data_IF_073002342717
#
_entry.id   IF_073002342717
#
_cell.length_a   1.000
_cell.length_b   1.000
_cell.length_c   1.000
_cell.angle_alpha   90.00
_cell.angle_beta   90.00
_cell.angle_gamma   90.00
#
_symmetry.space_group_name_H-M   'P 1'
#
loop_
_entity.id
_entity.type
_entity.pdbx_description
1 polymer ?
#
# COMPACT_ATOMS: atom_id res chain seq x y z
N UNK A 1 27.83 35.20 -32.27
CA UNK A 1 27.60 34.69 -30.60
C UNK A 1 26.68 33.84 -30.79
N UNK A 2 26.40 32.41 -31.25
CA UNK A 2 25.36 31.69 -31.43
C UNK A 2 25.19 30.99 -29.65
N UNK A 3 24.28 30.30 -29.44
CA UNK A 3 24.08 29.73 -28.48
C UNK A 3 23.09 30.08 -27.17
N UNK A 4 22.13 30.44 -27.45
CA UNK A 4 21.33 30.40 -26.44
C UNK A 4 19.53 30.63 -26.17
N UNK A 5 19.55 29.43 -27.05
CA UNK A 5 18.12 29.41 -27.44
C UNK A 5 17.58 28.12 -28.08
N UNK A 6 16.99 26.79 -27.83
CA UNK A 6 15.99 26.14 -27.54
C UNK A 6 16.63 24.46 -26.87
N UNK A 7 16.06 25.03 -25.41
CA UNK A 7 16.29 23.71 -23.99
C UNK A 7 14.76 24.04 -23.58
N UNK A 8 13.76 24.67 -23.87
CA UNK A 8 12.87 24.68 -23.57
C UNK A 8 11.70 24.68 -24.41
N UNK A 9 11.63 23.54 -25.51
CA UNK A 9 10.48 23.23 -26.63
C UNK A 9 10.65 21.74 -26.82
N UNK A 10 10.23 21.10 -25.58
CA UNK A 10 9.61 19.67 -26.16
C UNK A 10 8.56 19.68 -24.94
N UNK A 11 8.02 20.49 -24.89
CA UNK A 11 6.11 19.48 -23.75
C UNK A 11 5.60 18.55 -25.10
N UNK A 12 6.28 17.26 -25.10
CA UNK A 12 5.33 16.31 -25.36
C UNK A 12 3.79 16.07 -24.88
N UNK A 13 2.84 16.65 -25.83
CA UNK A 13 1.35 16.37 -25.85
C UNK A 13 1.38 15.38 -25.45
N UNK A 14 1.22 14.83 -24.02
CA UNK A 14 0.66 12.89 -23.73
C UNK A 14 -0.39 13.76 -23.83
N UNK A 15 -1.23 13.30 -24.72
CA UNK A 15 -2.53 13.09 -24.42
C UNK A 15 -3.21 11.74 -24.31
N UNK A 16 -4.01 12.16 -23.00
CA UNK A 16 -5.42 10.31 -22.65
C UNK A 16 -5.68 9.65 -23.50
N UNK A 17 -5.62 10.00 -24.93
CA UNK A 17 -5.61 8.73 -26.22
C UNK A 17 -4.73 8.26 -26.42
N UNK A 18 -3.60 8.78 -26.38
CA UNK A 18 -2.52 8.24 -26.51
C UNK A 18 -1.92 7.14 -25.96
N UNK A 19 -2.16 7.85 -24.51
CA UNK A 19 -2.21 6.88 -22.71
C UNK A 19 -2.93 5.33 -23.19
N UNK A 20 -4.67 5.55 -22.98
CA UNK A 20 -5.13 4.81 -23.75
C UNK A 20 -4.71 3.68 -24.64
N UNK A 21 -4.13 4.04 -25.81
CA UNK A 21 -3.52 3.49 -26.58
C UNK A 21 -2.36 2.38 -26.32
N UNK A 22 -1.62 2.68 -25.98
CA UNK A 22 -0.86 1.58 -25.11
C UNK A 22 -1.04 0.75 -24.11
N UNK A 23 -2.07 1.16 -23.52
CA UNK A 23 -2.89 0.15 -23.22
C UNK A 23 -3.60 -1.00 -24.07
N UNK A 24 -4.31 -0.68 -24.71
CA UNK A 24 -4.78 -1.41 -26.05
C UNK A 24 -3.66 -2.02 -26.64
N UNK A 25 -2.19 -2.02 -26.48
CA UNK A 25 -1.04 -2.27 -27.72
C UNK A 25 -0.68 -3.37 -26.44
N UNK A 26 -1.48 -3.52 -25.50
CA UNK A 26 -0.92 -5.14 -24.78
C UNK A 26 -1.66 -5.98 -25.30
N UNK A 27 -1.00 -7.17 -25.64
CA UNK A 27 -1.57 -8.40 -26.55
C UNK A 27 -2.67 -8.91 -25.55
N UNK A 28 -3.71 -9.40 -25.98
CA UNK A 28 -4.95 -9.85 -25.44
C UNK A 28 -5.00 -10.79 -24.10
N UNK A 29 -4.05 -11.47 -23.83
CA UNK A 29 -3.77 -12.50 -22.76
C UNK A 29 -2.99 -11.80 -21.75
N UNK A 30 -2.18 -10.80 -21.68
CA UNK A 30 -1.84 -9.90 -20.30
C UNK A 30 -2.62 -9.01 -20.33
N UNK A 31 -3.77 -8.31 -21.13
CA UNK A 31 -4.97 -7.68 -20.64
C UNK A 31 -5.90 -8.63 -19.32
N UNK A 32 -6.09 -9.44 -20.41
CA UNK A 32 -7.35 -10.61 -19.00
C UNK A 32 -6.37 -11.40 -18.32
N UNK A 33 -4.89 -10.94 -17.91
CA UNK A 33 -3.82 -11.81 -16.74
C UNK A 33 -4.36 -10.40 -15.93
N UNK A 34 -4.00 -9.01 -16.33
CA UNK A 34 -4.10 -7.67 -15.27
C UNK A 34 -5.48 -7.90 -14.72
N UNK A 35 -6.70 -8.09 -15.70
CA UNK A 35 -8.01 -8.13 -15.04
C UNK A 35 -7.88 -8.81 -14.47
N UNK A 36 -7.44 -10.31 -13.93
CA UNK A 36 -7.88 -11.49 -12.92
C UNK A 36 -6.91 -10.86 -11.50
N UNK A 37 -5.68 -9.69 -12.13
CA UNK A 37 -4.62 -9.76 -10.51
C UNK A 37 -5.48 -9.04 -9.61
N UNK A 38 -5.92 -7.56 -11.12
CA UNK A 38 -6.87 -6.31 -10.20
C UNK A 38 -8.36 -6.95 -9.70
N UNK A 39 -8.84 -7.73 -10.63
CA UNK A 39 -10.09 -8.30 -9.70
C UNK A 39 -10.29 -9.01 -8.13
N UNK A 40 -9.07 -9.66 -8.50
CA UNK A 40 -8.45 -10.32 -7.22
C UNK A 40 -7.88 -9.47 -5.97
N UNK A 41 -7.43 -8.40 -6.30
CA UNK A 41 -6.79 -7.59 -5.37
C UNK A 41 -8.20 -6.71 -4.91
N UNK A 42 -8.80 -6.35 -5.91
CA UNK A 42 -10.54 -5.72 -5.03
C UNK A 42 -10.98 -6.92 -4.03
N UNK A 43 -11.14 -8.19 -4.00
CA UNK A 43 -11.83 -9.31 -2.84
C UNK A 43 -10.58 -9.43 -1.91
N UNK A 44 -9.44 -9.21 -1.89
CA UNK A 44 -8.37 -9.10 -0.55
C UNK A 44 -8.89 -7.65 -0.26
N UNK A 45 -8.66 -6.62 -1.25
CA UNK A 45 -9.40 -5.26 -0.13
C UNK A 45 -10.71 -5.83 0.47
N UNK A 46 -11.48 -6.18 0.08
CA UNK A 46 -12.84 -6.98 0.73
C UNK A 46 -13.01 -7.62 1.70
N UNK A 47 -12.00 -8.83 1.58
CA UNK A 47 -11.26 -9.64 2.98
C UNK A 47 -10.68 -8.88 4.30
N UNK A 48 -9.78 -7.80 3.56
CA UNK A 48 -8.90 -7.31 4.66
C UNK A 48 -10.14 -5.97 5.46
N UNK A 49 -11.19 -5.72 5.18
CA UNK A 49 -11.90 -4.61 5.50
C UNK A 49 -12.97 -5.77 6.29
N UNK A 50 -13.64 -6.78 6.19
CA UNK A 50 -14.10 -7.58 6.45
C UNK A 50 -13.31 -8.35 7.84
N UNK A 51 -11.73 -8.20 7.77
CA UNK A 51 -11.21 -9.23 8.88
C UNK A 51 -11.10 -7.91 9.94
N UNK A 52 -10.55 -6.50 9.51
CA UNK A 52 -10.83 -5.64 10.35
C UNK A 52 -11.75 -5.27 11.00
N UNK A 53 -13.23 -5.35 10.42
CA UNK A 53 -14.36 -5.07 11.04
C UNK A 53 -15.28 -6.12 11.89
N UNK A 54 -14.33 -7.84 11.61
CA UNK A 54 -15.01 -8.79 12.97
C UNK A 54 -13.63 -8.35 13.96
N UNK A 55 -12.64 -7.84 13.62
CA UNK A 55 -11.63 -7.44 14.86
C UNK A 55 -12.74 -5.93 15.74
N UNK A 56 -12.99 -5.23 15.23
CA UNK A 56 -13.66 -3.68 16.10
C UNK A 56 -14.75 -4.71 16.58
N UNK A 57 -15.74 -5.39 16.20
CA UNK A 57 -17.02 -5.97 16.70
C UNK A 57 -16.70 -7.26 17.66
N UNK A 58 -15.33 -7.09 17.89
CA UNK A 58 -14.87 -8.36 18.94
C UNK A 58 -15.46 -10.03 18.74
N UNK A 59 -16.01 -10.32 17.55
CA UNK A 59 -16.20 -11.37 16.92
C UNK A 59 -15.36 -12.82 17.37
N UNK A 60 -13.60 -12.17 17.31
CA UNK A 60 -12.91 -12.93 17.48
C UNK A 60 -12.38 -13.16 19.08
N UNK A 61 -12.22 -14.38 20.01
CA UNK A 61 -11.65 -14.19 20.92
C UNK A 61 -10.18 -14.38 21.23
N UNK A 62 -9.64 -14.17 20.23
CA UNK A 62 -8.41 -14.34 20.26
C UNK A 62 -7.69 -12.61 19.99
N UNK A 63 -8.30 -12.06 19.86
CA UNK A 63 -8.01 -10.35 19.14
C UNK A 63 -7.40 -10.11 17.98
N UNK A 64 -7.28 -9.17 17.57
CA UNK A 64 -6.55 -9.06 16.46
C UNK A 64 -5.32 -8.17 17.07
N UNK A 65 -4.40 -8.85 16.09
CA UNK A 65 -2.92 -8.85 16.53
C UNK A 65 -1.71 -9.29 16.45
N UNK A 66 -0.85 -9.90 17.58
CA UNK A 66 0.22 -11.11 17.17
C UNK A 66 -0.29 -12.22 16.44
N UNK A 67 -1.08 -12.78 16.71
CA UNK A 67 -1.76 -14.16 16.70
C UNK A 67 -2.38 -13.86 14.73
N UNK A 68 -2.80 -13.27 14.60
CA UNK A 68 -3.24 -12.85 13.35
C UNK A 68 -2.42 -12.73 12.38
N UNK A 69 -1.45 -11.99 12.79
CA UNK A 69 0.38 -11.44 12.17
C UNK A 69 0.68 -12.87 11.90
N UNK A 70 0.63 -13.66 12.69
CA UNK A 70 1.81 -15.50 12.59
C UNK A 70 0.88 -15.99 11.50
N UNK A 71 -1.11 -15.89 11.84
CA UNK A 71 -0.98 -17.11 10.80
C UNK A 71 -0.95 -16.11 9.25
N UNK A 72 -1.50 -14.96 9.42
CA UNK A 72 -0.99 -14.55 7.81
C UNK A 72 0.27 -14.96 7.53
N UNK A 73 1.46 -14.46 8.10
CA UNK A 73 2.80 -14.87 7.70
C UNK A 73 2.71 -16.66 7.38
N UNK A 74 1.96 -17.60 7.95
CA UNK A 74 2.13 -18.74 7.60
C UNK A 74 1.39 -19.37 5.84
N UNK A 75 0.60 -18.57 6.15
CA UNK A 75 -0.10 -18.29 4.64
C UNK A 75 0.71 -17.82 3.61
N UNK A 76 1.44 -16.57 4.04
CA UNK A 76 2.66 -16.52 2.70
C UNK A 76 3.76 -17.17 2.59
N UNK A 77 4.21 -17.84 3.59
CA UNK A 77 5.31 -18.99 3.41
C UNK A 77 4.85 -20.34 2.93
N UNK A 78 3.31 -20.64 2.80
CA UNK A 78 2.59 -21.74 2.23
C UNK A 78 2.63 -21.31 0.83
N UNK A 79 1.73 -19.92 0.43
CA UNK A 79 2.18 -19.45 -0.97
C UNK A 79 3.87 -19.73 -1.57
N UNK A 80 4.65 -19.26 -0.92
CA UNK A 80 5.93 -19.06 -1.52
C UNK A 80 6.69 -20.81 -1.79
N UNK A 81 5.82 -21.64 -0.89
CA UNK A 81 6.55 -22.92 -1.07
C UNK A 81 5.62 -23.71 -1.85
N UNK A 82 4.41 -23.36 -2.23
CA UNK A 82 3.76 -23.87 -2.95
C UNK A 82 4.06 -23.75 -4.15
N UNK A 83 4.47 -24.60 -5.54
CA UNK A 83 4.28 -24.34 -6.90
C UNK A 83 2.94 -23.67 -7.53
N UNK A 84 3.20 -22.93 -8.27
CA UNK A 84 1.89 -22.60 -9.79
C UNK A 84 1.55 -24.04 -10.36
N UNK A 85 0.84 -24.88 -10.04
CA UNK A 85 0.38 -25.98 -10.73
C UNK A 85 -1.08 -25.76 -10.56
N UNK A 86 -2.23 -26.59 -11.41
CA UNK A 86 -3.31 -26.53 -11.63
C UNK A 86 -3.86 -26.93 -10.51
N UNK A 87 -3.27 -28.37 -9.56
CA UNK A 87 -3.64 -29.18 -8.51
C UNK A 87 -3.34 -27.87 -7.45
N UNK A 88 -2.43 -27.18 -7.47
CA UNK A 88 -2.20 -26.38 -5.98
C UNK A 88 -3.02 -25.22 -6.14
N UNK A 89 -3.70 -24.79 -7.31
CA UNK A 89 -4.59 -23.36 -6.96
C UNK A 89 -5.60 -23.17 -6.41
N UNK A 90 -6.22 -23.99 -6.06
CA UNK A 90 -7.29 -23.68 -5.16
C UNK A 90 -6.72 -23.72 -3.80
N UNK A 91 -5.67 -24.07 -3.11
CA UNK A 91 -5.20 -23.87 -1.97
C UNK A 91 -4.23 -22.91 -2.02
N UNK A 92 -3.59 -22.27 -3.32
CA UNK A 92 -3.09 -21.14 -3.04
C UNK A 92 -3.72 -20.14 -2.92
N UNK A 93 -5.20 -19.63 -3.45
CA UNK A 93 -6.02 -19.35 -3.71
C UNK A 93 -6.93 -18.99 -2.35
N UNK A 94 -7.13 -19.71 -1.77
CA UNK A 94 -7.60 -20.06 -0.34
C UNK A 94 -6.55 -19.22 0.84
N UNK A 95 -5.26 -19.81 1.05
CA UNK A 95 -3.88 -19.00 1.85
C UNK A 95 -3.91 -17.51 0.77
N UNK A 96 -4.30 -17.22 -0.21
CA UNK A 96 -4.45 -15.94 -0.45
C UNK A 96 -5.28 -14.72 0.41
N UNK A 97 -6.84 -15.83 0.22
CA UNK A 97 -7.79 -15.01 1.36
C UNK A 97 -7.45 -15.03 2.42
N UNK A 98 -7.31 -15.97 2.87
CA UNK A 98 -6.74 -16.37 4.55
C UNK A 98 -5.96 -14.91 4.94
N UNK A 99 -4.74 -14.91 4.49
CA UNK A 99 -3.80 -14.01 4.32
C UNK A 99 -3.87 -12.79 4.39
N UNK A 100 -5.34 -12.36 3.61
CA UNK A 100 -5.77 -10.94 3.08
C UNK A 100 -6.83 -10.65 4.18
N UNK A 101 -7.70 -11.88 5.03
CA UNK A 101 -8.52 -11.45 5.96
C UNK A 101 -7.94 -11.54 7.08
N UNK A 102 -6.42 -12.04 7.61
CA UNK A 102 -5.79 -12.18 8.35
C UNK A 102 -4.58 -10.87 8.80
N UNK A 103 -4.47 -10.39 7.38
CA UNK A 103 -4.04 -8.82 7.96
C UNK A 103 -5.22 -7.48 8.31
N UNK A 104 -6.13 -8.06 8.03
CA UNK A 104 -7.41 -7.02 7.97
C UNK A 104 -7.63 -7.21 9.93
N UNK A 105 -7.63 -8.43 10.40
CA UNK A 105 -7.54 -8.45 11.92
C UNK A 105 -6.38 -8.01 12.25
N UNK A 106 -5.20 -8.19 11.71
CA UNK A 106 -3.51 -7.44 12.69
C UNK A 106 -3.67 -5.73 12.42
N UNK A 107 -4.06 -5.36 11.47
CA UNK A 107 -4.48 -3.90 11.27
C UNK A 107 -5.80 -3.36 11.93
N UNK A 108 -6.77 -4.20 12.83
CA UNK A 108 -7.76 -3.89 13.47
C UNK A 108 -7.10 -2.98 14.41
N UNK A 109 -6.69 -3.10 15.63
CA UNK A 109 -6.16 -2.57 16.56
C UNK A 109 -5.94 -1.40 16.39
N UNK A 110 -5.45 -0.82 15.07
CA UNK A 110 -4.82 0.44 14.31
C UNK A 110 -6.05 1.29 14.11
N UNK A 111 -6.92 0.48 13.52
CA UNK A 111 -8.50 1.31 12.99
C UNK A 111 -8.92 1.42 14.01
N UNK A 112 -9.02 0.44 15.39
CA UNK A 112 -10.09 1.01 16.19
C UNK A 112 -9.30 1.96 17.18
N UNK A 113 -8.18 2.21 17.41
CA UNK A 113 -7.21 3.64 17.67
C UNK A 113 -7.58 4.95 16.58
N UNK A 114 -7.95 4.58 15.43
CA UNK A 114 -8.54 6.18 14.65
C UNK A 114 -9.78 6.14 14.77
N UNK A 115 -10.46 5.00 15.15
CA UNK A 115 -12.16 5.50 15.55
C UNK A 115 -12.35 5.75 17.37
N UNK A 116 -10.97 5.85 17.76
CA UNK A 116 -11.38 6.04 19.34
C UNK A 116 -11.14 7.56 18.81
N UNK A 117 -10.36 8.41 18.38
CA UNK A 117 -9.76 9.62 17.75
C UNK A 117 -10.99 10.17 17.28
N UNK A 118 -11.68 9.49 16.20
CA UNK A 118 -12.70 9.99 14.98
C UNK A 118 -13.81 9.02 15.20
N UNK A 119 -14.79 9.27 16.50
CA UNK A 119 -16.03 8.23 16.00
C UNK A 119 -16.13 8.12 14.79
N UNK A 120 -16.59 9.46 13.98
CA UNK A 120 -17.02 8.91 12.84
C UNK A 120 -16.78 8.70 11.85
N UNK A 121 -15.48 7.83 11.74
CA UNK A 121 -14.73 6.53 10.60
C UNK A 121 -13.98 7.61 9.53
N UNK A 122 -14.13 8.89 9.91
CA UNK A 122 -13.86 9.44 8.73
C UNK A 122 -11.94 9.68 8.65
N UNK A 123 -10.97 9.37 9.30
CA UNK A 123 -9.74 9.26 9.31
C UNK A 123 -9.52 7.97 8.67
N UNK A 124 -10.27 7.02 8.59
CA UNK A 124 -10.10 5.71 7.84
C UNK A 124 -11.01 5.43 6.52
N UNK A 125 -11.69 6.53 6.09
CA UNK A 125 -12.33 6.75 5.09
C UNK A 125 -11.51 7.58 3.91
N UNK A 126 -10.88 8.32 4.70
CA UNK A 126 -9.43 9.56 3.89
C UNK A 126 -8.45 9.05 3.80
N UNK A 127 -8.25 7.45 4.82
CA UNK A 127 -6.88 6.53 4.51
C UNK A 127 -7.06 6.18 3.30
N UNK A 128 -8.06 5.49 3.46
CA UNK A 128 -8.45 4.22 2.11
C UNK A 128 -9.01 5.28 0.74
N UNK A 129 -9.59 6.31 0.37
CA UNK A 129 -9.23 7.16 -0.44
C UNK A 129 -7.80 7.63 -1.10
N UNK A 130 -6.93 8.25 0.30
CA UNK A 130 -5.90 8.81 -0.39
C UNK A 130 -4.73 7.51 -1.06
N UNK A 131 -5.12 6.09 -0.28
CA UNK A 131 -4.02 4.88 -0.96
C UNK A 131 -4.72 4.68 -2.17
N UNK A 132 -6.31 4.51 -2.43
CA UNK A 132 -6.68 3.98 -3.76
C UNK A 132 -6.66 5.09 -4.56
N UNK A 133 -6.64 6.50 -4.63
CA UNK A 133 -6.03 7.20 -5.76
C UNK A 133 -4.52 7.35 -5.61
N UNK A 134 -3.61 7.14 -4.90
CA UNK A 134 -1.51 7.01 -4.99
C UNK A 134 -1.78 5.65 -5.83
N UNK A 135 -2.15 4.43 -4.97
CA UNK A 135 -2.05 3.39 -5.86
C UNK A 135 -2.48 3.33 -7.14
N UNK A 136 -3.72 3.57 -7.58
CA UNK A 136 -4.35 3.97 -8.84
C UNK A 136 -4.25 4.34 -9.87
N UNK A 137 -3.16 5.97 -9.24
CA UNK A 137 -2.63 6.62 -10.47
C UNK A 137 -1.04 5.99 -10.48
N UNK A 138 -0.14 5.98 -9.71
CA UNK A 138 0.88 5.00 -9.67
C UNK A 138 1.14 3.57 -10.75
N UNK A 139 -0.16 2.67 -9.96
CA UNK A 139 -0.24 1.80 -11.14
C UNK A 139 -0.86 1.96 -12.31
N UNK A 140 -1.47 2.62 -12.84
CA UNK A 140 -1.74 3.59 -14.00
C UNK A 140 -0.97 3.87 -15.07
N UNK A 141 -0.22 5.19 -13.93
CA UNK A 141 1.20 5.35 -15.07
C UNK A 141 2.06 4.19 -15.21
N UNK A 142 1.96 3.19 -14.20
CA UNK A 142 3.14 2.08 -14.98
C UNK A 142 2.47 1.54 -16.02
N UNK A 143 1.24 1.28 -15.96
CA UNK A 143 0.62 0.18 -17.08
C UNK A 143 0.65 0.98 -18.44
N UNK A 144 0.58 2.90 -18.40
CA UNK A 144 0.87 3.42 -19.67
C UNK A 144 2.71 3.78 -20.02
N UNK A 145 4.00 3.57 -19.06
CA UNK A 145 5.17 3.42 -19.38
C UNK A 145 5.56 2.51 -20.31
N UNK A 146 6.68 2.68 -20.99
CA UNK A 146 7.08 1.70 -21.92
C UNK A 146 8.22 0.98 -21.15
N UNK A 147 8.43 -0.32 -21.49
CA UNK A 147 8.68 -1.08 -20.51
C UNK A 147 10.17 -1.40 -19.89
N UNK A 148 11.27 -0.82 -20.64
CA UNK A 148 12.61 -0.97 -20.68
C UNK A 148 13.17 -0.42 -19.35
N UNK A 149 12.88 0.41 -18.06
CA UNK A 149 13.46 0.78 -17.29
C UNK A 149 13.93 0.15 -15.71
N UNK A 150 13.14 -1.08 -15.70
CA UNK A 150 12.56 -1.43 -14.13
C UNK A 150 13.38 -2.29 -13.28
N UNK A 151 14.40 -3.17 -14.10
CA UNK A 151 15.25 -4.06 -13.28
C UNK A 151 16.35 -3.71 -12.64
N UNK A 152 16.47 -2.26 -12.84
CA UNK A 152 17.09 -1.46 -11.81
C UNK A 152 16.44 -1.01 -10.85
N UNK A 153 15.45 -0.69 -10.86
CA UNK A 153 14.98 0.08 -9.65
C UNK A 153 14.54 -1.30 -8.57
N UNK A 154 14.38 -2.37 -8.79
CA UNK A 154 14.29 -3.50 -8.25
C UNK A 154 15.36 -3.44 -7.14
N UNK A 155 16.41 -3.22 -7.40
CA UNK A 155 17.96 -3.18 -6.23
C UNK A 155 17.54 -2.25 -5.58
N UNK A 156 17.20 -1.15 -5.90
CA UNK A 156 17.27 0.32 -5.57
C UNK A 156 15.95 0.44 -4.39
N UNK A 157 15.08 -0.12 -4.60
CA UNK A 157 13.82 -0.47 -3.65
C UNK A 157 13.77 -1.16 -2.53
N UNK A 158 14.75 -2.35 -2.92
CA UNK A 158 14.99 -3.15 -1.86
C UNK A 158 16.09 -2.88 -0.96
N UNK A 159 16.87 -2.13 -1.98
CA UNK A 159 18.03 -1.31 -1.09
C UNK A 159 17.76 -0.49 0.22
N UNK A 160 16.12 0.37 -0.16
CA UNK A 160 15.49 1.37 0.15
C UNK A 160 14.53 0.43 1.81
N UNK A 161 14.13 0.13 1.36
CA UNK A 161 13.53 -1.06 2.08
C UNK A 161 14.45 -1.52 3.21
N UNK A 162 15.56 -2.26 3.37
CA UNK A 162 16.47 -2.80 3.88
C UNK A 162 16.61 -1.89 4.77
N UNK A 163 17.05 -0.16 4.42
CA UNK A 163 17.51 0.96 5.11
C UNK A 163 16.24 1.23 6.35
N UNK A 164 15.39 1.43 5.48
CA UNK A 164 14.39 1.62 6.72
C UNK A 164 13.74 0.67 7.49
N UNK A 165 13.88 -0.59 7.37
CA UNK A 165 14.28 -1.63 8.19
C UNK A 165 15.02 -1.55 9.73
N UNK A 166 16.26 -1.48 9.00
CA UNK A 166 17.57 -0.91 10.12
C UNK A 166 16.49 0.36 10.89
N UNK A 167 16.58 1.45 10.10
CA UNK A 167 16.12 2.76 10.85
C UNK A 167 15.17 2.29 11.45
N UNK A 168 14.07 1.46 11.51
CA UNK A 168 12.91 0.97 12.74
C UNK A 168 13.74 -0.07 13.59
N UNK A 169 14.52 -0.56 13.45
CA UNK A 169 15.37 -1.22 14.29
C UNK A 169 15.95 -0.69 15.29
N UNK A 170 16.83 0.37 14.90
CA UNK A 170 17.47 1.44 15.89
C UNK A 170 16.34 1.98 16.45
N UNK A 171 15.50 2.48 15.66
CA UNK A 171 14.84 3.47 16.42
C UNK A 171 14.21 2.59 17.01
N UNK A 172 13.76 1.69 17.52
CA UNK A 172 13.59 0.42 18.45
C UNK A 172 13.98 0.63 20.11
N UNK A 173 15.35 0.98 20.21
CA UNK A 173 15.77 1.47 21.05
C UNK A 173 16.12 2.72 21.58
N UNK A 174 16.58 3.62 20.25
CA UNK A 174 16.40 5.24 20.64
C UNK A 174 15.34 5.83 20.94
N UNK A 175 14.11 5.53 20.50
CA UNK A 175 12.66 6.18 20.86
C UNK A 175 12.49 7.24 20.21
N UNK A 176 13.34 7.98 19.06
CA UNK A 176 13.14 9.00 17.95
C UNK A 176 11.56 9.59 17.41
N UNK A 177 11.18 10.00 18.06
CA UNK A 177 9.54 10.78 16.78
C UNK A 177 10.54 11.20 15.10
N UNK A 178 11.75 12.21 15.23
CA UNK A 178 12.20 12.55 14.07
C UNK A 178 12.26 11.35 13.10
N UNK A 179 13.01 10.34 13.82
CA UNK A 179 13.47 9.07 12.52
C UNK A 179 12.10 8.10 12.34
N UNK A 180 11.25 8.10 13.36
CA UNK A 180 10.08 7.72 13.45
C UNK A 180 8.99 7.99 12.32
N UNK A 181 8.98 9.60 12.16
CA UNK A 181 8.46 10.38 11.41
C UNK A 181 9.08 10.61 10.05
N UNK A 182 10.56 10.27 9.89
CA UNK A 182 11.12 10.04 8.47
C UNK A 182 11.23 8.71 8.40
N UNK A 183 10.83 7.60 9.15
CA UNK A 183 10.35 6.38 8.61
C UNK A 183 9.33 6.11 7.54
N UNK A 184 8.22 6.73 8.65
CA UNK A 184 6.98 6.78 7.57
C UNK A 184 6.91 7.59 6.48
N UNK A 185 7.32 8.96 6.54
CA UNK A 185 7.49 9.37 4.91
C UNK A 185 8.01 8.67 4.15
N UNK A 186 9.23 8.06 4.33
CA UNK A 186 10.09 7.54 3.80
C UNK A 186 9.83 6.35 2.90
N UNK A 187 9.03 5.46 3.56
CA UNK A 187 8.78 4.40 3.79
C UNK A 187 7.58 4.61 2.40
N UNK A 188 6.31 5.51 2.87
CA UNK A 188 5.66 6.14 1.80
C UNK A 188 5.78 6.03 0.67
N UNK A 189 7.19 7.01 0.36
CA UNK A 189 7.22 7.15 -0.81
C UNK A 189 8.22 6.01 -2.03
N UNK A 190 8.85 4.83 -0.96
CA UNK A 190 9.23 3.45 -1.11
C UNK A 190 8.52 2.23 -1.78
N UNK A 191 6.78 2.75 -0.86
CA UNK A 191 5.92 1.73 -1.45
C UNK A 191 5.52 2.24 -2.72
N UNK A 192 4.95 3.56 -2.72
CA UNK A 192 4.49 4.04 -3.60
C UNK A 192 5.57 3.64 -5.40
N UNK A 193 6.90 3.90 -5.14
CA UNK A 193 7.83 3.28 -5.83
C UNK A 193 7.76 1.83 -6.23
N UNK A 194 7.28 0.93 -5.22
CA UNK A 194 6.85 -0.81 -5.45
C UNK A 194 5.82 -0.74 -6.04
N UNK A 195 4.59 -0.10 -6.33
CA UNK A 195 3.73 -0.04 -7.16
C UNK A 195 3.78 0.05 -8.02
N UNK A 196 4.86 1.01 -8.57
CA UNK A 196 5.40 1.23 -10.13
C UNK A 196 5.84 0.14 -10.56
N UNK A 197 7.19 -0.41 -9.68
CA UNK A 197 8.17 -1.75 -10.18
C UNK A 197 7.13 -2.79 -10.05
N UNK A 198 6.45 -3.31 -8.94
CA UNK A 198 5.80 -4.52 -9.33
C UNK A 198 4.47 -4.55 -10.35
N UNK A 199 3.75 -3.43 -10.86
CA UNK A 199 3.32 -3.38 -11.76
C UNK A 199 3.33 -3.60 -13.32
N UNK A 200 4.74 -3.11 -13.06
CA UNK A 200 5.68 -3.23 -14.34
C UNK A 200 6.26 -4.73 -14.50
N UNK A 201 6.88 -5.88 -13.34
CA UNK A 201 7.27 -6.84 -12.99
C UNK A 201 6.16 -7.52 -13.55
N UNK A 202 5.31 -7.48 -13.13
CA UNK A 202 3.99 -8.57 -13.54
C UNK A 202 3.63 -8.08 -15.32
N UNK A 203 3.55 -7.31 -15.54
CA UNK A 203 3.57 -6.74 -17.53
C UNK A 203 4.49 -7.87 -17.53
N UNK A 204 5.72 -7.60 -16.86
CA UNK A 204 7.03 -8.19 -17.80
C UNK A 204 7.05 -9.90 -17.73
N UNK A 205 6.63 -10.12 -16.70
CA UNK A 205 6.43 -11.65 -15.71
C UNK A 205 5.32 -12.23 -16.93
N UNK A 206 4.24 -11.88 -17.09
CA UNK A 206 2.81 -11.81 -18.22
C UNK A 206 3.77 -11.80 -19.77
N UNK A 207 4.75 -11.22 -20.18
CA UNK A 207 4.96 -11.43 -21.78
C UNK A 207 5.82 -12.57 -21.77
N UNK A 208 6.86 -13.25 -20.69
CA UNK A 208 7.47 -14.06 -20.86
C UNK A 208 6.88 -15.40 -20.39
N UNK A 209 5.12 -15.27 -20.38
CA UNK A 209 4.04 -16.64 -20.03
C UNK A 209 4.32 -16.91 -18.57
N UNK A 210 4.91 -16.06 -17.96
CA UNK A 210 4.43 -16.44 -16.25
C UNK A 210 3.19 -15.66 -15.76
N UNK A 211 2.15 -16.23 -15.51
CA UNK A 211 0.58 -15.48 -15.58
C UNK A 211 -0.05 -16.04 -14.09
N UNK A 212 1.28 -16.17 -13.34
CA UNK A 212 0.52 -16.73 -11.44
C UNK A 212 -0.11 -15.39 -11.13
N UNK A 213 -1.54 -15.24 -11.02
CA UNK A 213 -2.43 -14.51 -10.66
C UNK A 213 -2.34 -14.72 -9.24
N UNK A 214 -2.24 -15.73 -8.43
CA UNK A 214 -2.29 -15.80 -6.97
C UNK A 214 -0.91 -14.50 -6.03
N UNK A 215 0.62 -14.98 -7.33
CA UNK A 215 1.34 -14.37 -6.41
C UNK A 215 1.46 -12.94 -7.09
N UNK A 216 1.18 -12.82 -8.21
CA UNK A 216 1.16 -11.00 -8.72
C UNK A 216 0.30 -10.13 -7.76
N UNK A 217 -0.95 -11.00 -7.38
CA UNK A 217 -2.26 -10.20 -6.78
C UNK A 217 -1.14 -10.30 -5.08
N UNK A 218 -0.60 -10.53 -4.73
CA UNK A 218 0.05 -11.06 -3.61
C UNK A 218 1.09 -9.58 -3.80
N UNK A 219 1.80 -9.66 -4.15
CA UNK A 219 3.13 -8.46 -4.80
C UNK A 219 2.02 -6.78 -4.51
N UNK A 220 1.39 -7.09 -5.17
CA UNK A 220 0.47 -5.69 -5.07
C UNK A 220 -0.17 -5.23 -3.69
N UNK A 221 -0.53 -6.88 -3.08
CA UNK A 221 -1.89 -6.25 -2.04
C UNK A 221 -0.69 -6.08 -0.66
N UNK A 222 0.39 -6.49 -0.86
CA UNK A 222 1.67 -5.98 0.16
C UNK A 222 1.75 -4.46 0.36
N UNK A 223 2.15 -4.13 -0.94
CA UNK A 223 2.51 -2.64 -1.15
C UNK A 223 1.08 -1.73 -1.05
N UNK A 224 -0.36 -2.24 -1.56
CA UNK A 224 -1.49 -1.57 -0.93
C UNK A 224 -1.88 -1.38 0.59
N UNK A 225 -1.22 -2.07 1.06
CA UNK A 225 -1.45 -2.26 2.51
C UNK A 225 -0.54 -1.66 3.18
N UNK A 226 0.76 -1.79 2.76
CA UNK A 226 1.97 -0.75 3.30
C UNK A 226 1.62 1.08 3.04
N UNK A 227 0.86 1.29 1.73
CA UNK A 227 0.35 2.72 1.79
C UNK A 227 -0.23 2.97 2.87
N UNK A 228 -1.47 2.06 2.97
CA UNK A 228 -2.45 2.34 3.75
C UNK A 228 -2.40 2.86 5.06
N UNK A 229 -1.83 1.58 5.61
CA UNK A 229 -1.42 1.69 7.01
C UNK A 229 -0.49 2.74 7.33
N UNK A 230 0.54 3.39 6.70
CA UNK A 230 1.12 4.65 6.97
C UNK A 230 0.77 5.95 6.63
N UNK A 231 -0.69 6.04 5.22
CA UNK A 231 -0.90 7.40 5.73
C UNK A 231 -2.66 7.13 6.86
N UNK A 232 -2.94 5.72 7.03
CA UNK A 232 -3.46 6.10 8.38
C UNK A 232 -2.95 6.56 9.63
N UNK A 233 -1.72 5.90 9.57
CA UNK A 233 -0.73 6.82 10.76
C UNK A 233 -0.67 8.09 10.55
N UNK A 234 -0.22 8.71 9.45
CA UNK A 234 -0.14 9.94 8.94
C UNK A 234 -1.41 10.83 9.91
N UNK A 235 -2.68 10.26 9.03
CA UNK A 235 -3.90 11.00 9.70
C UNK A 235 -4.13 11.05 11.19
N UNK A 236 -4.22 9.70 11.47
CA UNK A 236 -4.37 9.52 13.03
C UNK A 236 -3.50 10.78 13.91
N UNK A 237 -2.07 10.57 13.51
CA UNK A 237 -1.19 11.73 14.60
C UNK A 237 -1.41 13.48 13.96
N UNK A 238 -1.93 13.56 12.86
CA UNK A 238 -2.36 14.60 11.90
C UNK A 238 -3.24 15.08 12.99
N UNK A 239 -4.53 14.18 13.55
CA UNK A 239 -5.87 14.66 14.19
C UNK A 239 -5.55 14.80 15.58
N UNK A 240 -4.02 14.16 16.47
CA UNK A 240 -4.29 14.37 17.10
C UNK A 240 -3.53 15.74 17.94
N UNK A 241 -2.74 15.91 17.41
CA UNK A 241 -1.95 17.16 17.15
C UNK A 241 -2.99 18.39 17.11
N UNK A 242 -3.97 18.49 15.93
CA UNK A 242 -5.05 19.39 15.83
C UNK A 242 -5.73 19.28 17.35
N UNK A 243 -6.42 17.88 17.43
CA UNK A 243 -6.92 18.24 19.46
C UNK A 243 -5.66 18.90 19.97
N UNK A 244 -5.47 18.51 20.39
CA UNK A 244 -3.93 18.91 21.57
C UNK A 244 -3.97 20.45 21.16
N UNK A 245 -3.21 20.92 20.01
CA UNK A 245 -3.47 22.78 19.87
C UNK A 245 -4.94 23.08 20.18
N UNK A 246 -5.94 22.70 19.61
CA UNK A 246 -7.50 23.30 20.55
C UNK A 246 -7.48 23.10 22.08
N UNK A 247 -7.53 22.12 23.01
CA UNK A 247 -7.53 21.92 24.45
C UNK A 247 -6.07 23.00 24.46
N UNK A 248 -5.20 23.47 24.15
CA UNK A 248 -4.12 24.41 24.17
C UNK A 248 -4.80 25.83 24.78
N UNK A 249 -5.54 25.99 23.31
CA UNK A 249 -5.84 27.28 23.16
C UNK A 249 -7.13 27.47 24.16
N UNK A 250 -8.26 26.78 23.90
CA UNK A 250 -9.62 26.54 24.89
C UNK A 250 -9.11 26.93 26.35
N UNK A 251 -7.97 26.16 26.99
CA UNK A 251 -7.47 26.51 28.11
C UNK A 251 -6.88 28.07 28.56
N UNK A 252 -6.10 28.28 27.86
CA UNK A 252 -5.60 29.69 28.03
C UNK A 252 -6.68 30.99 27.59
N UNK A 253 -8.04 30.40 26.74
CA UNK A 253 -9.09 31.51 26.72
C UNK A 253 -9.97 31.09 27.94
N UNK A 254 -10.00 30.38 28.65
CA UNK A 254 -10.42 30.26 29.91
C UNK A 254 -9.48 30.75 30.95
N UNK A 255 -8.44 30.52 31.30
CA UNK A 255 -7.52 31.17 32.11
C UNK A 255 -7.74 32.69 31.80
N UNK A 256 -7.69 33.48 30.94
CA UNK A 256 -8.47 34.94 30.25
C UNK A 256 -9.61 35.56 30.49
N UNK A 257 -10.59 34.49 30.55
CA UNK A 257 -12.19 34.91 31.13
C UNK A 257 -12.49 34.92 32.69
N UNK A 258 -11.08 34.10 33.70
CA UNK A 258 -11.14 34.02 34.74
C UNK A 258 -10.24 35.32 35.61
N UNK A 259 -10.21 35.94 35.07
CA UNK A 259 -9.36 37.66 35.13
C UNK A 259 -10.22 39.07 34.90
#
# INVERSE_FOLDING_TARGET
MSTFGSTFGDRNNFSTFEAFKNVSDLTKPIQQHLIKVYSTLAVLCLLTAAGSYAHITGLFLFGGGLLSFLVGLVSLIGISFLPDTPNNKNIRYGLLFNFAFMEGLSIGPLIDHALNINSSGQIVLLATTFTSLIFGSFSLSSLLSNKRTFIYLGGILASAVSMLFWMAFFNAFIGSKLLYTAELYLGLFVFCGYVIYDTQLIVYRATLGSRDVVRHTLELFIDLIAIFVRILYILIKNSEEKENGRRKRNNRRNQYSAY
#
